data_IF_956718689211
#
_entry.id   IF_956718689211
#
_cell.length_a   1.000
_cell.length_b   1.000
_cell.length_c   1.000
_cell.angle_alpha   90.00
_cell.angle_beta   90.00
_cell.angle_gamma   90.00
#
_symmetry.space_group_name_H-M   'P 1'
#
loop_
_entity.id
_entity.type
_entity.pdbx_description
1 polymer ?
#
# COMPACT_ATOMS: atom_id res chain seq x y z
N UNK A 1 3.66 -14.71 -13.01
CA UNK A 1 2.49 -14.15 -11.99
C UNK A 1 2.89 -15.28 -10.85
N UNK A 2 2.80 -15.33 -9.72
CA UNK A 2 2.27 -16.36 -9.40
C UNK A 2 1.29 -16.48 -8.18
N UNK A 3 0.90 -17.66 -8.16
CA UNK A 3 -0.64 -18.50 -6.76
C UNK A 3 0.11 -19.21 -6.08
N UNK A 4 0.11 -18.89 -4.66
CA UNK A 4 0.47 -20.05 -3.85
C UNK A 4 -0.88 -20.73 -3.77
N UNK A 5 -0.53 -21.88 -3.78
CA UNK A 5 -1.18 -23.26 -3.66
C UNK A 5 -1.28 -24.05 -2.27
N UNK A 6 -2.68 -24.63 -1.59
CA UNK A 6 -2.79 -24.88 -0.30
C UNK A 6 -1.33 -25.93 0.16
N UNK A 7 -0.41 -26.33 -0.21
CA UNK A 7 0.83 -26.75 -0.12
C UNK A 7 1.88 -25.92 0.28
N UNK A 8 1.67 -24.49 0.31
CA UNK A 8 2.70 -23.39 0.33
C UNK A 8 3.37 -22.94 -0.50
N UNK A 9 3.48 -23.71 -1.76
CA UNK A 9 4.37 -23.71 -2.84
C UNK A 9 3.58 -22.46 -4.45
N UNK A 10 4.74 -21.99 -4.17
CA UNK A 10 4.60 -21.00 -5.40
C UNK A 10 4.61 -21.82 -6.74
N UNK A 11 3.48 -21.50 -7.56
CA UNK A 11 3.28 -22.02 -8.78
C UNK A 11 3.37 -20.96 -10.13
N UNK A 12 3.75 -20.58 -10.90
CA UNK A 12 3.78 -19.73 -11.92
C UNK A 12 2.66 -20.10 -12.94
N UNK A 13 2.18 -18.46 -12.87
CA UNK A 13 1.42 -18.30 -13.57
C UNK A 13 2.01 -17.53 -15.01
N UNK A 14 1.11 -17.75 -16.40
CA UNK A 14 1.73 -17.34 -17.63
C UNK A 14 0.68 -15.96 -17.32
N UNK A 15 1.43 -14.80 -17.57
CA UNK A 15 1.16 -13.24 -17.43
C UNK A 15 2.00 -12.69 -18.84
N UNK A 16 0.76 -12.64 -20.00
CA UNK A 16 1.41 -11.76 -21.20
C UNK A 16 1.85 -10.69 -20.59
N UNK A 17 3.10 -10.12 -21.35
CA UNK A 17 3.78 -8.80 -20.90
C UNK A 17 2.51 -7.78 -21.54
N UNK A 18 2.37 -6.99 -20.72
CA UNK A 18 1.57 -5.44 -20.72
C UNK A 18 1.64 -4.97 -22.79
N UNK A 19 1.04 -5.21 -23.44
CA UNK A 19 1.13 -4.80 -24.66
C UNK A 19 -0.69 -4.13 -25.13
N UNK A 20 -0.09 -2.99 -25.71
CA UNK A 20 -1.46 -2.37 -26.50
C UNK A 20 -2.76 -2.04 -25.49
N UNK A 21 -2.38 -1.48 -23.92
CA UNK A 21 -3.62 -1.18 -23.71
C UNK A 21 -4.16 -0.33 -24.19
N UNK A 22 -5.77 -0.69 -24.48
CA UNK A 22 -6.79 0.52 -25.18
C UNK A 22 -7.87 0.82 -24.23
N UNK A 23 -7.94 -0.07 -23.30
CA UNK A 23 -8.97 -0.10 -22.30
C UNK A 23 -8.07 0.75 -20.45
N UNK A 24 -8.31 1.18 -19.86
CA UNK A 24 -8.07 2.02 -18.86
C UNK A 24 -9.07 1.96 -17.67
N UNK A 25 -8.40 1.59 -17.01
CA UNK A 25 -9.30 1.19 -15.36
C UNK A 25 -8.94 1.61 -14.26
N UNK A 26 -9.20 2.87 -13.87
CA UNK A 26 -8.91 3.56 -12.46
C UNK A 26 -8.71 2.75 -11.40
N UNK A 27 -9.36 1.93 -11.36
CA UNK A 27 -9.43 0.90 -10.29
C UNK A 27 -8.66 -0.39 -9.88
N UNK A 28 -7.96 -0.48 -11.68
CA UNK A 28 -6.71 -1.27 -11.50
C UNK A 28 -6.19 -1.58 -12.78
N UNK A 29 -5.14 -2.30 -13.00
CA UNK A 29 -4.75 -2.13 -14.51
C UNK A 29 -3.50 -1.49 -14.78
N UNK A 30 -3.09 -0.50 -14.02
CA UNK A 30 -1.67 -0.12 -13.95
C UNK A 30 -0.84 -0.78 -14.11
N UNK A 31 0.32 -0.73 -15.08
CA UNK A 31 1.90 -1.32 -14.76
C UNK A 31 2.74 -0.29 -15.19
N UNK A 32 3.39 -0.92 -14.02
CA UNK A 32 4.51 0.32 -13.68
C UNK A 32 5.84 -0.29 -12.70
N UNK A 33 7.04 0.32 -12.09
CA UNK A 33 7.96 -0.34 -11.97
C UNK A 33 7.91 0.46 -10.15
N UNK A 34 8.59 -0.60 -9.78
CA UNK A 34 8.85 -0.03 -8.30
C UNK A 34 9.42 1.23 -7.82
N UNK A 35 10.50 1.82 -8.46
CA UNK A 35 10.98 3.32 -8.70
C UNK A 35 9.87 4.25 -9.47
N UNK A 36 9.37 3.93 -10.22
CA UNK A 36 7.97 4.54 -10.80
C UNK A 36 6.77 4.86 -9.00
N UNK A 37 6.59 3.86 -9.01
CA UNK A 37 5.77 3.94 -7.91
C UNK A 37 5.98 4.97 -6.67
N UNK A 38 7.57 4.65 -6.13
CA UNK A 38 8.24 5.56 -5.10
C UNK A 38 8.14 6.94 -5.35
N UNK A 39 8.50 7.02 -6.90
CA UNK A 39 8.09 8.88 -7.49
C UNK A 39 6.69 9.11 -6.97
N UNK A 40 6.04 8.57 -7.29
CA UNK A 40 4.09 8.77 -6.60
C UNK A 40 4.12 8.67 -5.13
N UNK A 41 5.05 8.11 -3.85
CA UNK A 41 4.98 8.23 -2.86
C UNK A 41 5.77 9.41 -2.47
N UNK A 42 6.57 9.77 -3.04
CA UNK A 42 7.50 10.97 -2.71
C UNK A 42 6.87 12.21 -2.97
N UNK A 43 6.26 12.03 -3.81
CA UNK A 43 4.93 13.21 -4.63
C UNK A 43 4.34 13.62 -2.75
N UNK A 44 3.68 12.30 -2.43
CA UNK A 44 2.77 12.55 -1.50
C UNK A 44 3.24 13.16 -0.09
N UNK A 45 4.62 12.20 -0.03
CA UNK A 45 5.90 13.16 1.24
C UNK A 45 5.89 14.53 0.95
N UNK A 46 6.61 15.28 -0.14
CA UNK A 46 6.39 16.05 -0.46
C UNK A 46 5.56 17.15 -0.74
N UNK A 47 4.31 17.27 -0.16
CA UNK A 47 3.21 17.69 0.13
C UNK A 47 2.61 18.06 -1.21
N UNK A 48 2.76 16.99 -2.33
CA UNK A 48 1.79 17.26 -3.38
C UNK A 48 3.14 17.75 -5.17
N UNK A 49 4.18 17.98 -4.02
CA UNK A 49 5.59 18.34 -5.02
C UNK A 49 6.29 16.87 -5.48
N UNK A 50 6.86 17.01 -6.40
CA UNK A 50 7.91 16.45 -7.22
C UNK A 50 8.69 17.06 -8.41
N UNK A 51 10.10 16.43 -7.88
CA UNK A 51 11.60 17.19 -8.32
C UNK A 51 11.00 18.67 -8.92
N UNK A 52 10.67 19.55 -8.24
CA UNK A 52 10.08 20.74 -8.25
C UNK A 52 8.83 21.45 -9.26
N UNK A 53 8.13 20.13 -9.53
CA UNK A 53 6.75 20.17 -10.16
C UNK A 53 5.68 19.77 -9.22
N UNK A 54 4.93 20.95 -9.22
CA UNK A 54 3.61 21.07 -8.27
C UNK A 54 2.44 20.17 -9.10
N UNK A 55 2.45 18.89 -8.40
CA UNK A 55 1.27 17.94 -9.28
C UNK A 55 0.11 17.90 -8.62
N UNK A 56 0.00 17.91 -7.08
CA UNK A 56 -0.70 18.00 -6.36
C UNK A 56 -0.79 19.58 -5.20
N UNK A 57 -1.84 19.89 -5.21
CA UNK A 57 -1.89 21.07 -4.31
C UNK A 57 -2.05 20.61 -2.68
N UNK A 58 -1.27 21.42 -2.08
CA UNK A 58 -1.07 21.17 -0.65
C UNK A 58 -2.39 20.90 0.06
N UNK A 59 -3.75 21.76 0.27
CA UNK A 59 -4.65 21.90 0.86
C UNK A 59 -5.65 19.80 -0.12
N UNK A 60 -5.29 19.91 -0.98
CA UNK A 60 -6.00 18.64 -1.67
C UNK A 60 -5.55 17.49 -1.33
N UNK A 61 -3.79 17.57 -0.95
CA UNK A 61 -3.44 16.66 -0.28
C UNK A 61 -3.89 15.96 1.38
N UNK A 62 -4.13 17.69 1.71
CA UNK A 62 -4.22 17.41 3.12
C UNK A 62 -6.33 16.97 3.49
N UNK A 63 -6.86 17.63 2.50
CA UNK A 63 -8.43 16.65 1.89
C UNK A 63 -8.31 15.64 1.83
N UNK A 64 -7.32 14.81 1.12
CA UNK A 64 -7.38 13.29 0.73
C UNK A 64 -6.79 12.72 2.25
N UNK A 65 -6.04 13.37 3.01
CA UNK A 65 -5.87 12.60 3.79
C UNK A 65 -6.77 12.80 5.61
N UNK A 66 -7.70 13.65 5.54
CA UNK A 66 -8.75 13.53 6.27
C UNK A 66 -9.62 12.03 7.03
N UNK A 67 -10.69 11.55 7.42
CA UNK A 67 -11.15 10.64 7.42
C UNK A 67 -12.54 11.25 6.75
N UNK A 68 -13.34 10.16 6.05
CA UNK A 68 -14.23 10.23 4.98
C UNK A 68 -15.30 9.54 5.26
N UNK A 69 -15.13 8.32 6.16
CA UNK A 69 -15.75 7.27 6.77
C UNK A 69 -16.65 7.71 8.06
N UNK A 70 -16.29 8.80 8.51
CA UNK A 70 -17.12 9.03 9.70
C UNK A 70 -16.81 7.83 10.99
N UNK A 71 -17.54 7.52 11.80
CA UNK A 71 -17.39 6.55 12.66
C UNK A 71 -17.13 5.30 12.57
N UNK A 72 -17.54 4.91 11.08
CA UNK A 72 -16.84 3.77 10.28
C UNK A 72 -15.53 3.37 10.61
N UNK A 73 -15.28 2.16 10.97
CA UNK A 73 -13.82 1.48 10.96
C UNK A 73 -13.54 0.59 9.35
N UNK A 74 -12.58 1.35 8.84
CA UNK A 74 -11.77 0.12 7.83
C UNK A 74 -10.82 -0.88 7.87
N UNK A 75 -11.87 -1.38 9.47
CA UNK A 75 -11.46 -3.01 9.79
C UNK A 75 -11.16 -4.21 8.93
N UNK A 76 -11.70 -5.11 9.43
CA UNK A 76 -11.35 -6.48 8.57
C UNK A 76 -12.60 -6.72 7.83
N UNK A 77 -12.37 -7.00 6.60
CA UNK A 77 -13.00 -7.26 5.68
C UNK A 77 -12.97 -8.89 4.68
N UNK A 78 -14.19 -8.91 4.45
CA UNK A 78 -14.82 -10.17 4.06
C UNK A 78 -14.29 -10.12 2.49
N UNK A 79 -13.74 -11.38 1.85
CA UNK A 79 -13.28 -11.26 0.44
C UNK A 79 -14.89 -12.03 -0.61
N UNK A 80 -14.50 -11.18 -1.02
CA UNK A 80 -15.91 -11.32 -2.36
C UNK A 80 -15.32 -11.88 -3.17
N UNK A 81 -13.80 -12.28 -3.78
CA UNK A 81 -13.03 -13.11 -4.79
C UNK A 81 -12.19 -14.36 -3.88
N UNK A 82 -12.86 -15.25 -2.86
CA UNK A 82 -12.03 -16.42 -2.30
C UNK A 82 -10.61 -17.08 -3.02
N UNK A 83 -11.02 -16.83 -4.79
CA UNK A 83 -10.25 -16.91 -5.88
C UNK A 83 -8.86 -16.38 -5.89
N UNK A 84 -8.90 -15.22 -5.60
CA UNK A 84 -7.71 -14.56 -5.83
C UNK A 84 -7.26 -13.42 -4.67
N UNK A 85 -8.14 -13.05 -3.18
CA UNK A 85 -8.04 -12.76 -2.24
C UNK A 85 -8.62 -13.33 -0.78
N UNK A 86 -7.71 -13.37 -0.11
CA UNK A 86 -8.47 -13.79 1.42
C UNK A 86 -9.10 -12.88 2.13
N UNK A 87 -9.47 -13.27 3.09
CA UNK A 87 -10.40 -11.83 3.87
C UNK A 87 -9.02 -11.20 4.33
N UNK A 88 -8.81 -10.12 5.19
CA UNK A 88 -7.80 -9.04 4.92
C UNK A 88 -8.27 -7.63 6.20
N UNK A 89 -6.94 -7.65 6.94
CA UNK A 89 -7.07 -6.55 7.59
C UNK A 89 -6.01 -5.91 8.51
N UNK A 90 -5.65 -4.84 7.56
CA UNK A 90 -4.37 -4.56 7.68
C UNK A 90 -3.77 -4.11 9.02
N UNK A 91 -4.64 -3.67 10.07
CA UNK A 91 -4.12 -3.95 11.30
C UNK A 91 -5.01 -4.50 12.19
N UNK A 92 -5.21 -5.30 12.62
CA UNK A 92 -6.26 -5.82 13.66
C UNK A 92 -5.88 -5.43 14.92
N UNK A 93 -6.70 -5.18 15.68
CA UNK A 93 -6.50 -4.19 16.59
C UNK A 93 -6.82 -2.57 16.51
N UNK A 94 -6.90 -2.34 15.11
CA UNK A 94 -6.59 -0.40 14.92
C UNK A 94 -7.92 -0.16 14.63
N UNK A 95 -8.41 0.88 14.89
CA UNK A 95 -9.47 1.72 14.68
C UNK A 95 -9.31 2.43 13.05
N UNK A 96 -8.59 2.14 12.18
CA UNK A 96 -8.01 2.73 11.21
C UNK A 96 -9.17 3.06 10.36
N UNK A 97 -9.32 4.52 9.69
CA UNK A 97 -10.07 5.46 9.10
C UNK A 97 -9.64 5.46 7.21
N UNK A 98 -10.64 5.68 6.53
CA UNK A 98 -10.20 5.76 5.05
C UNK A 98 -10.75 7.25 4.77
N UNK A 99 -9.79 7.98 3.83
CA UNK A 99 -9.40 9.05 3.30
C UNK A 99 -10.00 8.89 2.05
N UNK A 100 -9.71 9.88 1.07
CA UNK A 100 -10.11 10.00 -0.51
C UNK A 100 -8.49 9.26 -0.73
N UNK A 101 -8.98 8.04 -0.92
CA UNK A 101 -8.30 7.01 -1.62
C UNK A 101 -7.19 6.64 -0.77
N UNK A 102 -7.16 6.25 0.39
CA UNK A 102 -6.02 5.56 1.22
C UNK A 102 -6.80 5.62 2.26
N UNK A 103 -6.50 4.09 2.75
CA UNK A 103 -6.11 3.64 4.54
C UNK A 103 -5.95 4.64 5.41
N UNK A 104 -6.23 5.34 6.22
CA UNK A 104 -5.42 5.73 7.12
C UNK A 104 -5.30 5.30 8.94
N UNK A 105 -3.85 5.29 9.09
CA UNK A 105 -3.55 4.61 10.46
C UNK A 105 -4.07 5.67 11.11
N UNK A 106 -4.51 5.41 12.54
CA UNK A 106 -5.07 6.18 13.07
C UNK A 106 -3.69 5.68 14.59
N UNK A 107 -3.03 4.54 14.65
CA UNK A 107 -2.39 4.17 15.37
C UNK A 107 -1.13 3.82 15.17
N UNK A 108 -0.03 3.94 16.30
CA UNK A 108 1.52 3.82 15.69
C UNK A 108 1.78 2.53 15.44
N UNK A 109 2.22 2.25 14.28
CA UNK A 109 2.95 0.85 14.08
C UNK A 109 3.79 0.23 14.89
N UNK A 110 3.97 -0.75 15.36
CA UNK A 110 5.38 -1.10 16.31
C UNK A 110 6.47 -0.99 15.32
N UNK A 111 7.40 -0.18 15.51
CA UNK A 111 8.65 -0.40 14.64
C UNK A 111 8.43 0.25 13.90
N UNK A 112 7.78 0.85 13.18
CA UNK A 112 6.96 1.07 11.95
C UNK A 112 6.47 2.79 11.67
N UNK A 113 5.86 2.86 11.31
CA UNK A 113 5.06 4.39 10.44
C UNK A 113 4.16 4.63 12.11
N UNK A 114 4.11 6.10 11.66
CA UNK A 114 3.42 6.97 12.65
C UNK A 114 1.80 7.16 12.29
N UNK A 115 1.12 7.55 13.12
CA UNK A 115 -0.14 7.68 13.32
C UNK A 115 -0.55 8.92 12.31
N UNK A 116 -1.53 8.72 11.43
CA UNK A 116 -1.80 9.97 10.28
C UNK A 116 -0.91 9.22 9.26
N UNK A 117 -0.41 8.47 8.78
CA UNK A 117 0.74 7.84 8.13
C UNK A 117 -1.10 7.39 6.60
N UNK A 118 -0.64 7.05 5.27
CA UNK A 118 -1.50 6.58 4.41
C UNK A 118 -1.12 5.42 3.73
N UNK A 119 -1.93 4.86 3.47
CA UNK A 119 -1.88 3.36 3.36
C UNK A 119 -2.59 3.14 1.57
N UNK A 120 -1.89 1.99 0.85
CA UNK A 120 -3.15 1.22 0.81
C UNK A 120 -2.56 0.05 0.06
N UNK A 121 -2.99 -0.88 -0.73
CA UNK A 121 -2.68 -2.39 -1.60
C UNK A 121 -3.12 -2.63 -2.67
N UNK A 122 -2.51 -3.43 -3.56
CA UNK A 122 -3.17 -4.14 -4.95
C UNK A 122 -3.04 -5.56 -4.52
N UNK A 123 -3.71 -6.02 -5.72
CA UNK A 123 -4.13 -7.51 -5.28
C UNK A 123 -3.26 -8.66 -5.49
N UNK A 124 -2.08 -8.10 -6.12
CA UNK A 124 -0.91 -9.17 -6.13
C UNK A 124 -0.04 -9.22 -5.10
N UNK A 125 -0.32 -8.84 -3.99
CA UNK A 125 0.06 -8.26 -2.77
C UNK A 125 1.61 -6.88 -3.24
N UNK A 126 0.69 -6.29 -3.27
CA UNK A 126 1.65 -4.63 -3.36
C UNK A 126 1.11 -3.89 -2.66
N UNK A 127 1.92 -3.58 -1.73
CA UNK A 127 1.81 -2.31 -0.42
C UNK A 127 2.44 -1.40 -0.81
N UNK A 128 1.83 0.06 -0.51
CA UNK A 128 2.49 1.03 -0.13
C UNK A 128 2.00 1.97 1.59
N UNK A 129 2.90 2.86 1.52
CA UNK A 129 2.65 3.89 2.70
C UNK A 129 3.27 4.96 2.68
N UNK A 130 3.16 6.01 3.17
CA UNK A 130 3.34 7.10 3.15
C UNK A 130 3.29 8.16 4.54
N UNK A 131 4.40 8.06 5.46
CA UNK A 131 4.55 8.61 7.11
C UNK A 131 4.79 10.10 6.52
N UNK A 132 3.81 11.03 6.31
CA UNK A 132 4.66 12.55 6.28
C UNK A 132 4.73 12.92 7.57
N UNK A 133 4.57 12.58 8.55
CA UNK A 133 5.17 13.03 10.09
C UNK A 133 6.74 12.59 10.01
N UNK A 134 7.25 11.46 10.06
CA UNK A 134 8.82 10.69 9.93
C UNK A 134 9.48 11.12 9.00
N UNK A 135 8.46 11.65 7.57
CA UNK A 135 9.09 11.88 6.47
C UNK A 135 9.95 10.33 5.49
N UNK A 136 9.24 9.49 6.30
CA UNK A 136 9.44 8.43 5.38
C UNK A 136 8.17 7.64 4.61
N UNK A 137 8.34 6.57 3.26
CA UNK A 137 7.97 6.03 3.10
C UNK A 137 8.05 4.74 2.35
N UNK A 138 7.11 3.81 1.61
CA UNK A 138 7.83 2.80 1.16
C UNK A 138 6.73 1.79 -0.08
N UNK A 139 7.39 0.89 -1.25
CA UNK A 139 6.33 0.26 -1.53
C UNK A 139 7.13 -0.92 -1.60
N UNK A 140 6.22 -2.17 -1.38
CA UNK A 140 6.66 -3.36 -1.50
C UNK A 140 5.67 -3.88 -2.43
N UNK A 141 6.57 -4.32 -3.76
CA UNK A 141 5.29 -5.21 -5.04
C UNK A 141 5.91 -6.67 -5.20
N UNK A 142 5.35 -7.12 -4.97
CA UNK A 142 5.24 -8.58 -5.52
C UNK A 142 4.29 -8.98 -6.52
N UNK A 143 4.18 -10.47 -6.96
CA UNK A 143 3.37 -10.85 -8.12
C UNK A 143 2.50 -12.02 -7.70
N UNK A 144 2.07 -11.91 -6.71
CA UNK A 144 1.60 -13.60 -5.67
C UNK A 144 0.38 -13.03 -5.31
N UNK A 145 -0.53 -14.31 -5.64
CA UNK A 145 -2.33 -14.74 -5.01
C UNK A 145 -2.11 -15.40 -4.01
N UNK A 146 -3.15 -15.88 -3.58
CA UNK A 146 -4.33 -14.84 -3.50
C UNK A 146 -3.64 -13.55 -2.71
N UNK A 147 -4.32 -12.20 -2.93
CA UNK A 147 -3.85 -11.31 -1.66
C UNK A 147 -4.30 -11.26 -0.67
N UNK A 148 -3.45 -10.58 0.49
CA UNK A 148 -3.40 -10.84 1.58
C UNK A 148 -2.68 -12.40 1.82
N UNK A 149 -1.55 -12.33 1.86
CA UNK A 149 -0.82 -14.35 1.66
C UNK A 149 0.37 -14.13 2.47
N UNK A 150 -0.17 -15.11 3.80
CA UNK A 150 0.33 -14.90 5.00
C UNK A 150 2.06 -14.63 5.29
N UNK A 151 2.53 -15.37 3.84
CA UNK A 151 4.36 -14.96 4.07
C UNK A 151 4.32 -13.56 3.13
N UNK A 152 3.91 -13.16 2.27
CA UNK A 152 3.97 -11.88 2.11
C UNK A 152 3.52 -10.50 3.02
N UNK A 153 2.68 -11.00 3.97
CA UNK A 153 2.08 -9.71 5.37
C UNK A 153 3.41 -10.03 6.21
N UNK A 154 4.10 -10.95 6.18
CA UNK A 154 5.28 -11.44 7.13
C UNK A 154 6.67 -10.18 6.54
N UNK A 155 6.31 -10.75 5.41
CA UNK A 155 7.64 -9.74 4.72
C UNK A 155 7.27 -8.30 4.78
N UNK A 156 5.99 -8.11 4.74
CA UNK A 156 6.00 -6.39 4.21
C UNK A 156 5.82 -5.71 6.17
N UNK A 157 5.69 -6.28 7.09
CA UNK A 157 6.08 -6.10 8.21
C UNK A 157 7.52 -5.97 8.68
N UNK A 158 8.62 -7.06 8.08
CA UNK A 158 9.93 -7.06 8.32
C UNK A 158 10.51 -5.94 7.53
N UNK A 159 10.20 -5.68 6.18
CA UNK A 159 10.59 -5.15 5.26
C UNK A 159 10.50 -3.91 5.71
N UNK A 160 9.20 -3.14 6.04
CA UNK A 160 8.56 -2.01 7.20
C UNK A 160 9.52 -1.61 8.11
N UNK A 161 9.71 -2.42 8.81
CA UNK A 161 10.76 -2.15 10.28
C UNK A 161 12.12 -1.85 9.94
N UNK A 162 12.42 -2.60 8.74
CA UNK A 162 13.96 -2.54 8.45
C UNK A 162 14.27 -1.44 7.79
N UNK A 163 13.10 -0.60 7.38
CA UNK A 163 13.04 0.49 6.43
C UNK A 163 13.58 1.44 7.66
N UNK A 164 12.23 1.52 9.45
CA UNK A 164 12.29 2.30 9.46
C UNK A 164 13.97 2.40 10.83
N UNK A 165 14.37 1.44 10.80
CA UNK A 165 15.05 1.02 11.71
C UNK A 165 17.01 1.63 11.18
N UNK A 166 16.75 1.48 9.68
CA UNK A 166 17.37 2.08 8.69
C UNK A 166 17.59 3.68 9.18
N UNK A 167 16.41 4.54 8.89
CA UNK A 167 16.31 5.64 9.15
C UNK A 167 17.04 6.28 10.59
N UNK A 168 16.37 5.28 11.77
CA UNK A 168 16.90 5.67 13.07
C UNK A 168 18.25 5.55 13.72
N UNK A 169 18.94 4.74 12.27
CA UNK A 169 20.39 4.80 12.85
C UNK A 169 21.28 5.97 12.24
N UNK A 170 20.53 6.57 11.07
CA UNK A 170 21.32 7.79 10.79
C UNK A 170 20.93 8.95 11.23
N UNK A 171 20.35 9.27 12.13
CA UNK A 171 19.88 10.47 12.59
C UNK A 171 20.54 10.76 13.91
#
# INVERSE_FOLDING_TARGET
MHERGQDGRLTELDRPAPAGQTTFSGGGGLVSTAADYLRFTRMLLNNGELDGARILAPGTLALMAENHIGDLEAGTMATEMPETSNDFDFFPASSDRFGLGFLLNTEPVTGGRAPGSLAWAGLYNTYFWVDRRTGVSGVLLTQVLPFYDGPVVTLLDAFERAVYDSVRAGS
#
